data_IF_413556624455
#
_entry.id   IF_413556624455
#
_cell.length_a   1.000
_cell.length_b   1.000
_cell.length_c   1.000
_cell.angle_alpha   90.00
_cell.angle_beta   90.00
_cell.angle_gamma   90.00
#
_symmetry.space_group_name_H-M   'P 1'
#
loop_
_entity.id
_entity.type
_entity.pdbx_description
1 polymer ?
#
# COMPACT_ATOMS: atom_id res chain seq x y z
N UNK A 1 36.61 2.61 17.37
CA UNK A 1 35.20 3.18 18.21
C UNK A 1 34.30 1.90 16.93
N UNK A 2 33.90 1.18 17.67
CA UNK A 2 32.96 0.28 16.58
C UNK A 2 31.10 1.32 16.54
N UNK A 3 30.69 1.97 16.26
CA UNK A 3 29.68 2.48 16.06
C UNK A 3 28.43 1.31 15.80
N UNK A 4 27.70 1.07 16.52
CA UNK A 4 26.53 -0.08 16.93
C UNK A 4 25.52 1.05 16.54
N UNK A 5 24.91 0.74 15.32
CA UNK A 5 23.40 1.39 14.70
C UNK A 5 22.61 0.42 14.86
N UNK A 6 22.46 1.14 16.04
CA UNK A 6 20.96 0.66 16.60
C UNK A 6 19.82 0.45 15.60
N UNK A 7 19.52 -0.65 14.70
CA UNK A 7 18.35 -0.01 14.12
C UNK A 7 16.75 -0.09 14.32
N UNK A 8 16.26 1.13 14.66
CA UNK A 8 14.88 1.42 15.01
C UNK A 8 13.81 0.15 14.82
N UNK A 9 13.68 -0.93 15.76
CA UNK A 9 12.49 -1.77 15.20
C UNK A 9 11.32 -0.88 15.28
N UNK A 10 10.80 -1.03 13.62
CA UNK A 10 9.08 -0.53 14.12
C UNK A 10 8.69 -1.35 14.32
N UNK A 11 7.95 -0.62 15.27
CA UNK A 11 7.02 -1.57 16.15
C UNK A 11 5.53 -1.75 15.53
N UNK A 12 5.41 -1.42 14.31
CA UNK A 12 4.20 -1.31 13.97
C UNK A 12 3.64 -0.91 12.83
N UNK A 13 2.33 -0.41 11.82
CA UNK A 13 2.39 0.15 10.63
C UNK A 13 2.90 1.70 10.54
N UNK A 14 3.45 1.93 9.83
CA UNK A 14 4.06 3.22 9.90
C UNK A 14 2.24 4.49 9.71
N UNK A 15 2.39 5.41 10.50
CA UNK A 15 1.35 6.89 10.67
C UNK A 15 1.44 7.21 9.03
N UNK A 16 2.06 7.40 9.28
CA UNK A 16 2.45 8.57 7.63
C UNK A 16 3.15 7.61 6.61
N UNK A 17 2.93 6.30 6.20
CA UNK A 17 2.95 5.41 5.25
C UNK A 17 3.31 6.06 3.70
N UNK A 18 5.26 6.29 3.36
CA UNK A 18 5.63 6.57 2.32
C UNK A 18 5.35 5.21 1.20
N UNK A 19 4.74 6.24 -0.08
CA UNK A 19 4.64 5.29 -1.28
C UNK A 19 5.82 5.43 -2.17
N UNK A 20 6.38 4.82 -2.44
CA UNK A 20 7.56 4.92 -4.21
C UNK A 20 7.18 3.98 -5.53
N UNK A 21 6.25 5.37 -6.25
CA UNK A 21 5.80 4.30 -7.05
C UNK A 21 6.91 3.75 -7.93
N UNK A 22 6.23 2.08 -8.20
CA UNK A 22 6.97 1.34 -8.92
C UNK A 22 8.64 0.88 -8.31
N UNK A 23 8.28 1.03 -6.94
CA UNK A 23 9.42 0.87 -5.78
C UNK A 23 8.70 -0.03 -4.56
N UNK A 24 8.15 0.88 -3.93
CA UNK A 24 7.88 0.42 -2.35
C UNK A 24 6.61 1.29 -1.36
N UNK A 25 6.16 0.42 -0.61
CA UNK A 25 4.69 0.59 0.06
C UNK A 25 5.72 0.48 1.18
N UNK A 26 5.22 1.53 2.20
CA UNK A 26 5.59 1.90 3.46
C UNK A 26 6.94 0.98 3.92
N UNK A 27 7.48 1.22 2.97
CA UNK A 27 9.42 0.45 3.49
C UNK A 27 9.28 -1.03 2.80
N UNK A 28 8.19 -1.56 2.52
CA UNK A 28 7.88 -3.03 2.05
C UNK A 28 8.30 -3.17 0.42
N UNK A 29 8.49 -4.13 0.20
CA UNK A 29 8.68 -4.43 -1.29
C UNK A 29 8.12 -5.82 -1.98
N UNK A 30 7.94 -5.99 -3.32
CA UNK A 30 7.25 -7.07 -3.55
C UNK A 30 8.24 -8.07 -3.53
N UNK A 31 7.79 -9.41 -3.08
CA UNK A 31 8.77 -10.34 -2.90
C UNK A 31 9.26 -10.60 -1.34
N UNK A 32 8.42 -9.55 -0.16
CA UNK A 32 9.10 -9.81 0.88
C UNK A 32 8.64 -10.96 1.65
N UNK A 33 9.33 -11.52 2.57
CA UNK A 33 8.59 -12.61 3.18
C UNK A 33 7.30 -12.32 4.27
N UNK A 34 6.65 -13.28 5.08
CA UNK A 34 6.08 -12.94 5.76
C UNK A 34 6.79 -12.95 7.25
N UNK A 35 7.92 -13.18 7.37
CA UNK A 35 8.84 -12.96 8.29
C UNK A 35 9.27 -11.04 8.12
N UNK A 36 9.74 -10.79 7.09
CA UNK A 36 10.24 -9.65 6.74
C UNK A 36 9.02 -8.71 7.15
N UNK A 37 7.55 -8.55 6.64
CA UNK A 37 6.25 -7.56 6.98
C UNK A 37 6.21 -7.97 8.01
N UNK A 38 5.79 -8.79 8.87
CA UNK A 38 5.64 -8.65 10.73
C UNK A 38 7.14 -8.33 11.03
N UNK A 39 8.65 -8.18 10.68
CA UNK A 39 9.39 -7.85 11.16
C UNK A 39 9.00 -5.92 11.05
N UNK A 40 8.69 -5.55 9.66
CA UNK A 40 8.39 -4.25 9.72
C UNK A 40 7.21 -3.78 10.34
N UNK A 41 6.21 -4.30 10.29
CA UNK A 41 4.63 -3.97 10.59
C UNK A 41 4.07 -4.58 11.44
N UNK A 42 5.26 -5.02 12.68
CA UNK A 42 4.36 -5.89 14.01
C UNK A 42 3.67 -7.62 13.64
N UNK A 43 3.82 -7.87 15.18
CA UNK A 43 3.35 -9.40 14.90
C UNK A 43 1.63 -9.46 14.59
N UNK A 44 0.62 -8.33 15.21
CA UNK A 44 -0.47 -7.99 15.04
C UNK A 44 -1.34 -8.19 13.66
N UNK A 45 -1.67 -8.81 13.11
CA UNK A 45 -2.19 -8.89 11.90
C UNK A 45 -3.63 -9.58 11.96
N UNK A 46 -4.61 -9.10 11.37
CA UNK A 46 -5.89 -10.43 10.81
C UNK A 46 -5.87 -10.73 9.85
N UNK A 47 -6.68 -11.58 9.21
CA UNK A 47 -6.43 -12.67 8.17
C UNK A 47 -7.52 -12.98 7.27
N UNK A 48 -7.76 -12.43 5.94
CA UNK A 48 -9.21 -12.54 4.92
C UNK A 48 -9.21 -14.05 5.21
N UNK A 49 -10.53 -14.76 5.27
CA UNK A 49 -11.10 -15.81 5.29
C UNK A 49 -11.68 -16.09 4.17
N UNK A 50 -11.84 -15.46 3.62
CA UNK A 50 -12.21 -16.33 2.18
C UNK A 50 -11.63 -15.53 0.57
N UNK A 51 -10.41 -14.79 1.41
CA UNK A 51 -9.49 -14.28 0.03
C UNK A 51 -9.18 -15.23 -1.09
N UNK A 52 -8.93 -15.01 -1.98
CA UNK A 52 -7.92 -16.05 -3.19
C UNK A 52 -6.80 -16.51 -2.37
N UNK A 53 -6.37 -14.79 -2.56
CA UNK A 53 -4.75 -15.09 -1.81
C UNK A 53 -4.82 -14.92 -0.28
N UNK A 54 -3.50 -15.71 0.16
CA UNK A 54 -3.27 -15.27 1.56
C UNK A 54 -3.39 -13.62 1.95
N UNK A 55 -3.96 -13.20 2.72
CA UNK A 55 -4.08 -12.07 2.72
C UNK A 55 -4.08 -11.13 4.51
N UNK A 56 -3.12 -10.93 4.71
CA UNK A 56 -3.33 -10.27 6.16
C UNK A 56 -3.50 -8.66 6.09
N UNK A 57 -3.83 -8.19 7.18
CA UNK A 57 -4.60 -6.75 7.58
C UNK A 57 -3.86 -6.79 8.49
N UNK A 58 -3.14 -5.21 8.52
CA UNK A 58 -2.38 -4.51 9.97
C UNK A 58 -3.28 -3.30 9.85
N UNK A 59 -3.59 -2.96 11.40
CA UNK A 59 -4.55 -1.62 11.66
C UNK A 59 -3.72 -0.89 12.80
N UNK A 60 -4.10 0.23 12.66
CA UNK A 60 -3.37 1.15 13.96
C UNK A 60 -3.81 0.54 14.82
N UNK A 61 -4.98 0.58 15.36
CA UNK A 61 -5.60 0.15 16.81
C UNK A 61 -7.08 -0.60 16.23
N UNK A 62 -7.05 -1.60 17.36
CA UNK A 62 -8.19 -2.34 17.07
C UNK A 62 -9.13 -2.19 17.01
N UNK A 63 -10.36 -3.02 16.31
CA UNK A 63 -11.59 -2.89 15.54
C UNK A 63 -11.65 -1.29 15.18
N UNK A 64 -10.73 -1.03 14.55
CA UNK A 64 -10.52 0.29 13.91
C UNK A 64 -10.46 -0.16 11.98
N UNK A 65 -10.99 0.16 10.91
CA UNK A 65 -10.47 -0.18 9.68
C UNK A 65 -9.55 0.19 9.50
N UNK A 66 -8.69 1.43 9.55
CA UNK A 66 -7.88 2.41 8.63
C UNK A 66 -6.30 1.24 9.28
N UNK A 67 -5.22 1.30 7.86
CA UNK A 67 -4.17 0.20 7.91
C UNK A 67 -3.98 0.02 6.34
N UNK A 68 -3.08 -1.51 6.50
CA UNK A 68 -2.40 -1.37 5.04
C UNK A 68 -3.10 -3.20 5.32
N UNK A 69 -3.01 -3.61 4.28
CA UNK A 69 -3.48 -5.34 3.65
C UNK A 69 -1.95 -5.78 2.68
N UNK A 70 -1.90 -6.63 2.97
CA UNK A 70 -0.62 -7.27 2.09
C UNK A 70 -1.35 -8.83 1.85
N UNK A 71 -1.09 -9.26 0.69
CA UNK A 71 -1.42 -10.62 -0.59
C UNK A 71 -0.11 -10.69 -0.36
N UNK A 72 -0.23 -12.56 -0.27
CA UNK A 72 0.90 -13.24 -0.36
C UNK A 72 0.26 -14.45 -1.41
N UNK A 73 1.79 -14.66 -2.33
CA UNK A 73 1.72 -15.81 -2.99
C UNK A 73 3.07 -16.77 -2.48
N UNK A 74 3.42 -17.96 -3.25
CA UNK A 74 4.74 -18.85 -2.36
C UNK A 74 5.54 -18.22 -2.58
N UNK A 75 5.68 -17.14 -3.07
CA UNK A 75 7.41 -16.53 -3.43
C UNK A 75 7.37 -15.11 -2.54
N UNK A 76 6.21 -14.90 -2.09
CA UNK A 76 6.16 -13.55 -0.92
C UNK A 76 5.25 -12.57 -1.00
N UNK A 77 5.28 -11.64 -1.13
CA UNK A 77 4.05 -10.69 -1.18
C UNK A 77 3.93 -10.35 -2.51
N UNK A 78 2.93 -10.41 -3.17
CA UNK A 78 2.55 -9.45 -4.33
C UNK A 78 1.85 -8.96 -4.80
N UNK A 79 1.14 -8.16 -3.14
CA UNK A 79 0.57 -6.96 -3.11
C UNK A 79 0.63 -6.66 -2.15
N UNK A 80 0.19 -4.87 -1.70
CA UNK A 80 0.10 -4.32 -0.67
C UNK A 80 -0.74 -3.00 -1.20
N UNK A 81 -1.98 -2.50 -0.25
CA UNK A 81 -2.76 -2.08 -0.31
C UNK A 81 -3.09 -0.96 0.81
N UNK A 82 -3.61 -0.01 1.10
CA UNK A 82 -4.15 1.04 2.14
C UNK A 82 -5.95 0.05 2.62
N UNK A 83 -5.93 0.68 3.81
CA UNK A 83 -7.41 -0.32 3.75
C UNK A 83 -7.98 1.44 4.79
N UNK A 84 -9.26 1.84 4.23
CA UNK A 84 -10.06 2.66 4.86
C UNK A 84 -9.44 4.36 4.42
N UNK A 85 -8.82 4.77 4.09
CA UNK A 85 -8.52 6.05 4.08
C UNK A 85 -7.06 6.31 5.20
N UNK A 86 -6.57 5.72 5.48
CA UNK A 86 -5.09 5.80 6.66
C UNK A 86 -4.33 7.07 6.40
N UNK A 87 -4.97 8.03 7.27
CA UNK A 87 -4.07 9.83 7.26
C UNK A 87 -2.81 9.25 7.03
N UNK A 88 -1.86 10.64 6.50
CA UNK A 88 -1.03 11.06 6.46
C UNK A 88 -0.18 10.04 5.23
N UNK A 89 -0.81 8.94 4.81
CA UNK A 89 -0.08 8.45 3.41
C UNK A 89 0.18 9.61 2.36
N UNK A 90 1.11 9.44 1.44
CA UNK A 90 1.96 10.11 0.91
C UNK A 90 2.85 9.60 -0.43
N UNK A 91 2.59 9.65 -1.45
CA UNK A 91 3.79 9.22 -2.34
C UNK A 91 5.06 10.48 -1.91
N UNK A 92 6.08 9.47 -2.95
CA UNK A 92 7.65 10.96 -2.59
C UNK A 92 7.75 11.85 -3.34
N UNK A 93 6.62 11.71 -4.02
CA UNK A 93 6.16 12.79 -4.96
C UNK A 93 4.96 14.04 -4.70
N UNK A 94 4.67 13.96 -3.48
CA UNK A 94 3.94 14.88 -2.77
C UNK A 94 2.30 14.61 -3.46
N UNK A 95 2.11 13.48 -3.66
CA UNK A 95 0.76 13.42 -3.42
C UNK A 95 0.09 12.29 -2.27
N UNK A 96 -0.66 13.14 -1.58
CA UNK A 96 -1.43 12.61 -0.14
C UNK A 96 -3.00 12.46 0.10
N UNK A 97 -3.26 11.91 0.88
CA UNK A 97 -4.68 11.03 1.21
C UNK A 97 -5.28 12.75 1.12
N UNK A 98 -6.33 13.00 1.10
CA UNK A 98 -7.23 13.95 0.79
C UNK A 98 -6.98 15.09 -0.34
N UNK A 99 -6.00 14.33 -1.31
CA UNK A 99 -6.03 15.46 -2.02
C UNK A 99 -6.77 15.64 -3.35
N UNK A 100 -7.14 16.49 -4.03
CA UNK A 100 -7.94 16.16 -5.08
C UNK A 100 -7.28 15.37 -6.11
N UNK A 101 -8.10 14.65 -6.97
CA UNK A 101 -8.27 13.66 -8.03
C UNK A 101 -7.15 14.15 -9.20
N UNK A 102 -7.53 15.34 -9.22
CA UNK A 102 -7.01 15.79 -10.17
C UNK A 102 -5.71 15.81 -9.67
N UNK A 103 -5.08 16.19 -8.91
CA UNK A 103 -3.55 16.25 -8.59
C UNK A 103 -2.85 14.59 -9.15
N UNK A 104 -3.49 13.39 -9.19
CA UNK A 104 -3.05 12.19 -10.18
C UNK A 104 -2.35 12.45 -10.93
N UNK A 105 -3.10 13.05 -12.29
CA UNK A 105 -2.78 13.75 -13.27
C UNK A 105 -1.75 14.51 -13.32
N UNK A 106 -2.08 15.62 -12.37
CA UNK A 106 -0.87 16.96 -12.54
C UNK A 106 0.71 16.72 -12.77
N UNK A 107 0.87 15.16 -11.49
CA UNK A 107 1.81 14.77 -11.27
C UNK A 107 2.53 13.53 -11.77
N UNK A 108 1.36 12.22 -11.97
CA UNK A 108 1.86 11.15 -13.07
C UNK A 108 1.14 11.04 -14.12
N UNK A 109 0.81 12.06 -15.00
CA UNK A 109 0.14 12.32 -16.54
C UNK A 109 -1.41 11.47 -16.05
N UNK A 110 -1.54 11.35 -17.45
CA UNK A 110 -2.79 10.33 -17.84
C UNK A 110 -2.72 9.55 -17.79
N UNK A 111 -3.47 8.75 -16.84
CA UNK A 111 -3.54 7.68 -16.47
C UNK A 111 -5.05 6.54 -16.47
N UNK A 112 -4.30 4.82 -17.05
CA UNK A 112 -4.99 4.22 -17.54
C UNK A 112 -5.89 3.73 -15.77
N UNK A 113 -7.10 4.11 -16.19
CA UNK A 113 -8.27 4.30 -14.83
C UNK A 113 -9.23 2.83 -14.79
N UNK A 114 -9.40 1.90 -14.45
CA UNK A 114 -10.13 1.18 -13.40
C UNK A 114 -11.15 1.55 -12.39
N UNK A 115 -12.66 0.90 -13.20
CA UNK A 115 -13.53 0.74 -11.81
C UNK A 115 -14.10 -0.03 -11.05
N UNK A 116 -13.97 0.85 -9.78
CA UNK A 116 -14.08 -0.74 -8.61
C UNK A 116 -15.21 -0.89 -7.79
N UNK A 117 -15.94 -0.26 -8.55
CA UNK A 117 -17.37 -0.22 -7.88
C UNK A 117 -17.56 1.23 -7.29
N UNK A 118 -17.58 1.44 -5.95
CA UNK A 118 -17.68 2.79 -5.43
C UNK A 118 -16.57 3.40 -5.62
N UNK A 119 -15.19 3.04 -6.04
CA UNK A 119 -13.96 3.43 -5.90
C UNK A 119 -13.24 3.71 -7.30
N UNK A 120 -12.30 4.17 -7.99
CA UNK A 120 -11.64 4.49 -9.52
C UNK A 120 -10.46 4.04 -8.53
N UNK A 121 -9.65 2.94 -9.51
CA UNK A 121 -8.25 2.85 -9.15
C UNK A 121 -7.38 3.47 -11.11
N UNK A 122 -6.70 4.21 -10.02
CA UNK A 122 -5.28 4.86 -11.28
C UNK A 122 -4.28 4.35 -11.61
N UNK A 123 -3.60 3.73 -12.31
CA UNK A 123 -2.55 2.65 -12.55
C UNK A 123 -1.63 3.32 -13.20
N UNK A 124 -0.46 3.25 -12.38
CA UNK A 124 0.60 3.40 -13.09
C UNK A 124 1.49 2.58 -12.64
N UNK A 125 1.94 2.31 -14.22
CA UNK A 125 3.14 0.39 -14.73
C UNK A 125 4.21 1.46 -14.75
N UNK A 126 5.56 0.87 -13.61
CA UNK A 126 6.72 0.98 -13.85
C UNK A 126 7.51 -0.44 -14.05
N UNK A 127 8.16 -1.20 -14.98
CA UNK A 127 8.96 -1.73 -15.13
C UNK A 127 7.69 -3.47 -14.68
N UNK A 128 7.88 -3.98 -13.67
CA UNK A 128 7.12 -5.18 -13.20
C UNK A 128 5.83 -5.04 -12.32
N UNK A 129 5.97 -3.35 -11.90
CA UNK A 129 5.05 -3.40 -10.99
C UNK A 129 3.99 -2.00 -11.28
N UNK A 130 2.67 -2.31 -11.24
CA UNK A 130 1.68 -1.33 -10.71
C UNK A 130 1.73 -0.79 -9.24
N UNK A 131 1.25 0.54 -9.71
CA UNK A 131 1.09 0.93 -8.42
C UNK A 131 -0.40 2.04 -8.97
N UNK A 132 -1.15 1.58 -7.63
CA UNK A 132 -2.64 2.17 -8.11
C UNK A 132 -2.90 3.28 -6.75
N UNK A 133 -3.54 3.99 -7.29
CA UNK A 133 -3.79 5.50 -7.08
C UNK A 133 -5.55 5.28 -6.97
N UNK A 134 -6.02 4.98 -5.50
CA UNK A 134 -7.65 5.46 -5.21
C UNK A 134 -7.82 6.20 -5.15
N UNK A 135 -9.22 6.70 -6.35
CA UNK A 135 -9.80 7.79 -5.71
C UNK A 135 -11.20 7.62 -5.32
N UNK A 136 -11.80 7.79 -4.22
CA UNK A 136 -13.24 8.18 -3.58
C UNK A 136 -14.09 9.61 -3.76
N UNK A 137 -14.78 9.79 -4.05
CA UNK A 137 -15.78 10.95 -4.26
C UNK A 137 -14.40 12.14 -4.38
N UNK A 138 -14.24 11.62 -5.79
CA UNK A 138 -13.05 13.22 -6.39
C UNK A 138 -11.64 13.44 -5.51
N UNK A 139 -11.56 12.35 -4.47
CA UNK A 139 -10.63 12.82 -3.55
C UNK A 139 -9.38 11.42 -3.77
N UNK A 140 -8.01 11.57 -3.61
CA UNK A 140 -7.29 10.21 -3.35
C UNK A 140 -7.68 10.03 -1.75
N UNK A 141 -7.57 8.14 -1.99
CA UNK A 141 -8.18 7.66 -0.94
C UNK A 141 -7.38 6.60 -0.09
N UNK A 142 -6.82 6.03 -0.97
CA UNK A 142 -5.97 5.08 -0.57
C UNK A 142 -4.27 5.31 -2.13
N UNK A 143 -3.96 4.28 -1.60
CA UNK A 143 -2.36 3.72 -2.42
C UNK A 143 -2.22 1.86 -2.51
N UNK A 144 -1.86 1.41 -3.66
CA UNK A 144 -1.47 0.14 -3.50
C UNK A 144 -0.37 -0.03 -4.48
N UNK A 145 0.05 -1.34 -4.44
CA UNK A 145 1.64 -1.30 -5.70
C UNK A 145 1.11 -2.90 -5.24
N UNK A 146 0.94 -3.81 -6.87
CA UNK A 146 1.52 -4.95 -7.09
C UNK A 146 1.88 -5.11 -8.26
N UNK A 147 1.95 -6.57 -9.04
CA UNK A 147 2.84 -7.30 -9.84
C UNK A 147 1.90 -6.10 -10.84
N UNK A 148 2.54 -6.37 -12.13
CA UNK A 148 2.38 -5.95 -12.70
C UNK A 148 0.75 -6.71 -13.25
N UNK A 149 0.19 -6.05 -13.90
CA UNK A 149 -1.62 -6.74 -14.66
C UNK A 149 -2.21 -7.45 -13.55
N UNK A 150 -2.01 -7.44 -12.25
CA UNK A 150 -3.07 -7.72 -11.19
C UNK A 150 -4.03 -6.89 -10.93
N UNK A 151 -4.61 -7.66 -10.57
CA UNK A 151 -6.09 -7.11 -10.20
C UNK A 151 -6.31 -5.69 -9.24
N UNK A 152 -6.64 -4.35 -9.98
CA UNK A 152 -6.30 -3.17 -9.06
C UNK A 152 -7.17 -3.14 -7.48
N UNK A 153 -8.56 -3.56 -7.73
CA UNK A 153 -9.87 -3.51 -6.90
C UNK A 153 -9.66 -5.24 -5.51
N UNK A 154 -9.90 -4.14 -4.66
CA UNK A 154 -9.80 -4.75 -3.44
C UNK A 154 -10.90 -4.79 -2.72
#
# INVERSE_FOLDING_TARGET
MIAVALAAVALGLPQHGLVVPGHSFAGMKLGATRTQVMGAWGPRYGRCRNCRQTTWYFTYKEFQPQGAGVAFQADGAVSYFTIWSPPGWHTNRGLKIGDSEIKIASIYGVLPRVECGTYTAYVLRRGAIDTQFYSYKKEVWGFGISRAGAQPCH
#
